data_IF_351043878875
#
_entry.id   IF_351043878875
#
_cell.length_a   1.000
_cell.length_b   1.000
_cell.length_c   1.000
_cell.angle_alpha   90.00
_cell.angle_beta   90.00
_cell.angle_gamma   90.00
#
_symmetry.space_group_name_H-M   'P 1'
#
loop_
_entity.id
_entity.type
_entity.pdbx_description
1 polymer ?
#
# COMPACT_ATOMS: atom_id res chain seq x y z
N UNK A 1 3.62 17.34 -4.82
CA UNK A 1 4.24 16.21 -4.20
C UNK A 1 5.24 16.66 -2.84
N UNK A 2 4.96 16.18 -1.84
CA UNK A 2 5.71 16.91 -0.92
C UNK A 2 6.26 15.67 0.09
N UNK A 3 7.64 16.26 0.74
CA UNK A 3 8.01 14.99 1.71
C UNK A 3 7.24 14.99 2.69
N UNK A 4 7.26 13.58 3.61
CA UNK A 4 6.47 13.49 4.81
C UNK A 4 6.89 12.84 5.79
N UNK A 5 7.54 12.68 7.07
CA UNK A 5 7.75 11.87 8.15
C UNK A 5 7.01 11.00 7.86
N UNK A 6 6.96 9.68 8.18
CA UNK A 6 5.93 8.76 8.92
C UNK A 6 6.90 8.12 10.16
N UNK A 7 5.85 7.06 11.21
CA UNK A 7 6.66 6.95 11.87
C UNK A 7 7.59 7.85 13.15
N UNK A 8 6.83 9.28 13.75
CA UNK A 8 8.28 9.94 14.33
C UNK A 8 9.28 10.50 13.55
N UNK A 9 9.23 10.12 12.03
CA UNK A 9 10.54 10.38 11.16
C UNK A 9 11.07 9.32 10.76
N UNK A 10 11.41 8.06 11.59
CA UNK A 10 11.73 6.97 11.37
C UNK A 10 11.85 6.20 10.03
N UNK A 11 10.07 6.88 9.20
CA UNK A 11 10.51 6.57 7.60
C UNK A 11 10.36 7.82 6.91
N UNK A 12 10.49 8.29 5.68
CA UNK A 12 10.64 9.71 4.62
C UNK A 12 9.65 8.78 3.40
N UNK A 13 9.26 9.46 2.84
CA UNK A 13 7.80 9.37 2.20
C UNK A 13 7.58 10.63 0.87
N UNK A 14 7.41 10.71 -0.33
CA UNK A 14 6.98 11.56 -1.17
C UNK A 14 5.42 11.35 -1.85
N UNK A 15 4.30 12.36 -0.91
CA UNK A 15 3.02 11.76 -1.11
C UNK A 15 2.07 12.70 -2.16
N UNK A 16 1.12 12.61 -2.91
CA UNK A 16 0.77 13.88 -3.65
C UNK A 16 -0.03 14.39 -2.55
N UNK A 17 0.11 15.50 -2.81
CA UNK A 17 -0.43 17.51 -1.96
C UNK A 17 -1.83 16.49 -1.77
N UNK A 18 -2.53 17.15 -0.46
CA UNK A 18 -3.57 17.10 -0.10
C UNK A 18 -4.23 15.76 0.38
N UNK A 19 -3.39 14.91 1.18
CA UNK A 19 -3.49 13.79 1.70
C UNK A 19 -3.83 14.23 3.41
N UNK A 20 -4.94 13.94 3.97
CA UNK A 20 -5.53 14.00 5.41
C UNK A 20 -4.98 12.61 6.10
N UNK A 21 -3.90 13.47 7.42
CA UNK A 21 -3.89 12.43 8.92
C UNK A 21 -4.93 11.81 9.31
N UNK A 22 -5.00 10.81 9.22
CA UNK A 22 -6.27 9.87 9.37
C UNK A 22 -6.23 9.75 11.42
N UNK A 23 -4.63 10.16 11.83
CA UNK A 23 -4.53 10.11 13.23
C UNK A 23 -4.66 11.11 13.91
N UNK A 24 -5.09 12.57 13.46
CA UNK A 24 -5.63 13.41 14.12
C UNK A 24 -7.16 13.57 14.30
N UNK A 25 -7.60 12.49 13.84
CA UNK A 25 -9.27 12.14 13.53
C UNK A 25 -9.65 11.07 14.42
N UNK A 26 -8.96 9.90 14.39
CA UNK A 26 -9.40 9.17 14.94
C UNK A 26 -7.45 7.87 15.54
N UNK A 27 -8.26 6.92 16.49
CA UNK A 27 -6.69 6.09 16.80
C UNK A 27 -6.06 5.08 15.46
N UNK A 28 -5.19 5.32 15.24
CA UNK A 28 -4.77 4.55 14.10
C UNK A 28 -4.10 3.44 14.46
N UNK A 29 -3.38 2.19 14.74
CA UNK A 29 -2.59 1.70 15.07
C UNK A 29 -1.27 2.02 15.12
N UNK A 30 -0.34 1.56 15.73
CA UNK A 30 1.15 2.74 16.31
C UNK A 30 2.44 1.43 14.82
N UNK A 31 1.44 0.87 14.27
CA UNK A 31 2.11 -0.32 13.54
C UNK A 31 1.49 0.34 12.20
N UNK A 32 0.56 1.53 11.78
CA UNK A 32 0.10 1.81 10.88
C UNK A 32 0.45 3.56 10.72
N UNK A 33 0.06 3.73 9.33
CA UNK A 33 0.12 5.35 9.24
C UNK A 33 -0.86 5.32 8.13
N UNK A 34 -2.09 5.99 8.49
CA UNK A 34 -3.51 6.37 7.27
C UNK A 34 -3.26 7.60 7.03
N UNK A 35 -3.66 7.58 5.47
CA UNK A 35 -4.18 8.91 4.71
C UNK A 35 -5.27 8.59 3.95
N UNK A 36 -5.85 9.72 3.59
CA UNK A 36 -6.99 10.00 2.84
C UNK A 36 -7.03 10.97 1.85
N UNK A 37 -7.05 11.00 0.70
CA UNK A 37 -7.86 12.12 -0.02
C UNK A 37 -8.45 12.65 0.37
N UNK A 38 -8.25 14.37 0.27
CA UNK A 38 -9.26 15.35 0.67
C UNK A 38 -10.56 15.24 -0.28
N UNK A 39 -10.53 14.82 -1.56
CA UNK A 39 -11.39 15.25 -2.53
C UNK A 39 -12.12 13.72 -3.08
N UNK A 40 -11.16 12.54 -2.67
CA UNK A 40 -11.89 11.40 -3.03
C UNK A 40 -11.67 9.92 -2.10
N UNK A 41 -12.47 9.04 -1.94
CA UNK A 41 -12.19 8.21 -1.56
C UNK A 41 -10.76 7.55 -1.17
N UNK A 42 -9.58 7.80 -1.90
CA UNK A 42 -8.55 7.34 -2.21
C UNK A 42 -7.97 7.15 -0.83
N UNK A 43 -7.37 6.17 -0.25
CA UNK A 43 -6.21 5.95 0.73
C UNK A 43 -4.81 5.15 0.37
N UNK A 44 -4.00 6.44 1.13
CA UNK A 44 -2.21 5.56 1.15
C UNK A 44 -2.48 5.27 2.77
N UNK A 45 -1.81 4.04 2.72
CA UNK A 45 -1.43 3.09 4.47
C UNK A 45 0.18 2.62 4.16
N UNK A 46 0.72 2.91 4.90
CA UNK A 46 1.91 2.06 5.29
C UNK A 46 1.86 1.76 6.67
N UNK A 47 2.19 0.14 6.48
CA UNK A 47 2.02 -0.90 7.56
C UNK A 47 3.34 -1.62 7.51
N UNK A 48 3.76 -1.54 9.08
CA UNK A 48 4.72 -2.62 9.51
C UNK A 48 4.11 -3.95 9.86
N UNK A 49 4.84 -4.98 9.20
CA UNK A 49 4.33 -6.72 9.43
C UNK A 49 5.32 -7.60 9.94
N UNK A 50 4.63 -8.64 10.69
CA UNK A 50 5.31 -9.49 10.92
C UNK A 50 6.12 -10.00 9.28
N UNK A 51 7.22 -10.84 9.43
CA UNK A 51 7.68 -11.08 8.00
C UNK A 51 7.37 -12.64 8.02
N UNK A 52 6.83 -13.04 7.10
CA UNK A 52 6.08 -13.95 6.40
C UNK A 52 7.14 -14.98 5.15
N UNK A 53 7.67 -16.07 5.55
CA UNK A 53 8.46 -16.50 4.49
C UNK A 53 8.35 -17.59 3.59
N UNK A 54 7.23 -17.10 2.52
CA UNK A 54 6.76 -18.05 1.57
C UNK A 54 8.19 -17.91 0.38
N UNK A 55 8.01 -19.29 -0.72
CA UNK A 55 8.93 -20.17 -1.46
C UNK A 55 9.55 -18.65 -2.11
N UNK A 56 8.58 -17.62 -2.69
CA UNK A 56 9.60 -16.76 -3.37
C UNK A 56 8.70 -15.31 -3.22
N UNK A 57 9.97 -14.46 -3.66
CA UNK A 57 9.44 -12.96 -3.29
C UNK A 57 7.73 -12.73 -4.16
N UNK A 58 7.46 -12.97 -5.11
CA UNK A 58 6.18 -13.31 -5.89
C UNK A 58 4.85 -13.81 -5.38
N UNK A 59 5.45 -14.98 -4.18
CA UNK A 59 4.30 -15.31 -3.43
C UNK A 59 4.30 -14.37 -1.82
N UNK A 60 5.05 -14.04 -1.41
CA UNK A 60 5.56 -13.01 -0.71
C UNK A 60 4.68 -11.74 -0.70
N UNK A 61 4.05 -11.38 -2.25
CA UNK A 61 3.58 -9.81 -1.83
C UNK A 61 2.13 -10.52 -2.71
N UNK A 62 1.50 -11.83 -3.18
CA UNK A 62 0.67 -12.32 -3.41
C UNK A 62 -0.05 -12.65 -1.52
N UNK A 63 0.66 -13.10 -1.01
CA UNK A 63 0.46 -13.35 0.53
C UNK A 63 0.05 -12.26 1.16
N UNK A 64 0.35 -11.21 1.09
CA UNK A 64 -0.06 -9.91 1.51
C UNK A 64 -1.15 -9.65 1.25
N UNK A 65 -1.01 -9.24 -0.39
CA UNK A 65 -2.46 -9.17 -1.25
C UNK A 65 -3.40 -9.96 -0.47
N UNK A 66 -3.44 -11.60 -0.61
CA UNK A 66 -4.68 -12.15 0.33
C UNK A 66 -4.98 -11.98 1.48
N UNK A 67 -4.13 -11.84 2.40
CA UNK A 67 -4.27 -11.05 3.63
C UNK A 67 -5.04 -10.41 3.57
N UNK A 68 -5.01 -8.82 3.10
CA UNK A 68 -5.62 -7.77 2.76
C UNK A 68 -7.28 -8.29 2.34
N UNK A 69 -7.21 -9.46 1.48
CA UNK A 69 -8.35 -9.62 1.39
C UNK A 69 -9.12 -10.47 1.66
N UNK A 70 -8.33 -11.13 2.78
CA UNK A 70 -9.32 -11.85 4.61
C UNK A 70 -9.60 -11.15 5.12
N UNK A 71 -9.32 -9.37 5.47
CA UNK A 71 -9.00 -8.78 6.57
C UNK A 71 -10.36 -7.72 6.05
N UNK A 72 -10.72 -7.43 4.86
CA UNK A 72 -11.33 -6.71 3.99
C UNK A 72 -12.63 -7.86 4.04
N UNK A 73 -12.74 -9.37 4.35
CA UNK A 73 -14.14 -10.00 3.98
C UNK A 73 -14.11 -9.67 2.51
N UNK A 74 -12.90 -9.90 1.13
CA UNK A 74 -13.57 -9.76 0.01
C UNK A 74 -13.81 -10.86 -0.28
N UNK A 75 -15.43 -10.63 -1.38
CA UNK A 75 -15.97 -11.75 -2.04
C UNK A 75 -15.71 -12.31 -3.10
N UNK A 76 -13.99 -11.22 -3.57
CA UNK A 76 -13.61 -11.29 -4.77
C UNK A 76 -11.94 -10.94 -4.61
N UNK A 77 -10.93 -11.49 -5.21
CA UNK A 77 -9.97 -10.89 -5.11
C UNK A 77 -9.15 -11.29 -6.21
N UNK A 78 -8.51 -10.77 -7.33
CA UNK A 78 -7.76 -10.87 -8.69
C UNK A 78 -6.19 -9.89 -8.96
N UNK A 79 -5.20 -10.63 -8.81
CA UNK A 79 -4.03 -10.03 -9.30
C UNK A 79 -3.70 -9.53 -10.44
N UNK A 80 -3.39 -8.72 -11.24
CA UNK A 80 -3.63 -8.11 -12.34
C UNK A 80 -2.43 -8.09 -12.60
N UNK A 81 -0.92 -7.51 -12.23
CA UNK A 81 0.14 -7.35 -11.90
C UNK A 81 0.94 -7.80 -10.81
N UNK A 82 1.93 -7.99 -11.29
CA UNK A 82 3.74 -8.02 -10.20
C UNK A 82 4.18 -7.85 -10.99
N UNK A 83 5.59 -6.65 -10.31
CA UNK A 83 6.45 -6.13 -10.76
C UNK A 83 7.74 -6.81 -9.53
N UNK A 84 8.76 -7.14 -9.85
CA UNK A 84 9.85 -7.70 -8.51
C UNK A 84 10.99 -7.26 -9.29
N UNK A 85 11.96 -6.48 -7.94
CA UNK A 85 12.83 -5.98 -8.73
C UNK A 85 14.09 -6.61 -9.11
N UNK A 86 14.61 -5.53 -10.18
CA UNK A 86 15.93 -6.26 -11.04
C UNK A 86 16.61 -7.25 -10.05
N UNK A 87 17.36 -8.41 -11.09
CA UNK A 87 18.30 -9.34 -10.22
C UNK A 87 19.61 -7.58 -10.05
N UNK A 88 19.93 -8.12 -8.73
CA UNK A 88 21.00 -6.77 -8.26
C UNK A 88 20.73 -5.27 -7.79
N UNK A 89 19.55 -4.96 -7.85
CA UNK A 89 18.72 -3.85 -7.05
C UNK A 89 18.49 -4.36 -5.82
N UNK A 90 19.19 -4.80 -4.71
CA UNK A 90 18.88 -5.46 -3.78
C UNK A 90 18.35 -3.59 -2.65
N UNK A 91 19.03 -2.62 -3.02
CA UNK A 91 18.65 -1.22 -1.81
C UNK A 91 18.36 0.03 -2.99
N UNK A 92 17.66 0.29 -2.44
CA UNK A 92 17.20 1.85 -2.12
C UNK A 92 18.22 2.53 -1.88
N UNK A 93 17.98 3.74 -1.88
CA UNK A 93 19.30 4.60 -1.24
C UNK A 93 19.38 4.22 0.07
N UNK A 94 20.58 3.99 0.82
CA UNK A 94 21.16 4.16 2.20
C UNK A 94 20.69 2.51 2.55
N UNK A 95 19.87 1.32 2.32
CA UNK A 95 19.76 0.42 2.69
C UNK A 95 18.04 0.35 2.91
N UNK A 96 17.21 1.01 2.43
CA UNK A 96 15.77 0.63 2.42
C UNK A 96 16.17 -0.25 1.14
N UNK A 97 14.95 -1.53 1.26
CA UNK A 97 14.52 -2.67 0.17
C UNK A 97 14.31 -2.09 -1.14
N UNK A 98 14.58 -2.52 -2.30
CA UNK A 98 13.26 -2.05 -3.31
C UNK A 98 12.34 -2.79 -3.52
N UNK A 99 11.55 -2.35 -3.45
CA UNK A 99 10.02 -2.61 -3.17
C UNK A 99 9.34 -3.82 -4.03
N UNK A 100 8.52 -5.05 -4.04
CA UNK A 100 8.43 -5.56 -4.79
C UNK A 100 6.81 -5.16 -5.29
N UNK A 101 6.38 -4.58 -6.48
CA UNK A 101 4.82 -3.92 -6.64
C UNK A 101 3.98 -5.08 -7.62
N UNK A 102 2.49 -4.65 -6.81
CA UNK A 102 1.18 -5.21 -6.96
C UNK A 102 0.30 -4.37 -7.25
N UNK A 103 -0.37 -4.76 -8.17
CA UNK A 103 -1.71 -4.08 -8.81
C UNK A 103 -2.70 -5.38 -8.48
N UNK A 104 -3.79 -4.74 -8.13
CA UNK A 104 -4.70 -6.12 -7.91
C UNK A 104 -6.36 -5.34 -7.62
N UNK A 105 -7.42 -6.27 -7.56
CA UNK A 105 -8.67 -5.54 -7.44
C UNK A 105 -9.17 -6.35 -6.84
N UNK A 106 -10.18 -6.19 -5.75
CA UNK A 106 -11.45 -7.07 -4.46
C UNK A 106 -12.43 -6.11 -4.48
N UNK A 107 -13.63 -7.18 -4.52
CA UNK A 107 -14.80 -6.78 -3.99
C UNK A 107 -15.05 -6.91 -2.71
N UNK A 108 -15.53 -5.67 -1.78
CA UNK A 108 -16.12 -5.78 -0.21
C UNK A 108 -17.07 -5.56 -0.16
N UNK A 109 -17.93 -6.71 0.74
CA UNK A 109 -18.86 -6.31 0.82
C UNK A 109 -19.52 -5.53 2.36
N UNK A 110 -19.89 -4.93 2.36
CA UNK A 110 -19.06 -3.92 3.59
C UNK A 110 -20.75 -4.47 4.21
N UNK A 111 -20.49 -4.63 5.93
CA UNK A 111 -21.83 -5.03 6.70
C UNK A 111 -22.90 -4.20 6.42
N UNK A 112 -23.92 -4.84 5.98
CA UNK A 112 -25.16 -4.32 6.07
C UNK A 112 -25.75 -3.49 4.97
N UNK A 113 -24.97 -3.97 3.56
CA UNK A 113 -25.75 -3.42 2.59
C UNK A 113 -25.35 -4.87 1.25
N UNK A 114 -26.24 -4.71 0.37
CA UNK A 114 -25.79 -5.82 -0.67
C UNK A 114 -24.99 -5.42 -2.02
N UNK A 115 -24.44 -3.99 -1.68
CA UNK A 115 -23.51 -3.37 -2.52
C UNK A 115 -22.93 -3.89 -2.39
N UNK A 116 -21.87 -4.14 -3.75
CA UNK A 116 -20.40 -4.61 -3.65
C UNK A 116 -19.45 -3.61 -4.10
N UNK A 117 -18.88 -2.97 -3.22
CA UNK A 117 -17.47 -2.02 -3.77
C UNK A 117 -16.69 -2.66 -3.97
N UNK A 118 -16.21 -1.64 -5.15
CA UNK A 118 -14.92 -2.22 -6.33
C UNK A 118 -13.60 -1.73 -5.41
N UNK A 119 -12.22 -2.03 -5.38
CA UNK A 119 -11.42 -1.17 -5.19
C UNK A 119 -9.98 -1.79 -5.59
N UNK A 120 -9.49 -0.98 -6.65
CA UNK A 120 -8.29 -1.27 -7.45
C UNK A 120 -7.51 -0.83 -6.11
N UNK A 121 -6.33 -1.65 -6.15
CA UNK A 121 -5.36 -1.54 -4.57
C UNK A 121 -4.04 -1.60 -5.67
N UNK A 122 -3.11 -0.85 -5.35
CA UNK A 122 -1.51 -0.93 -5.61
C UNK A 122 -1.09 -1.30 -4.10
N UNK A 123 -0.27 -1.83 -4.05
CA UNK A 123 0.80 -2.83 -3.12
C UNK A 123 2.19 -2.60 -3.61
N UNK A 124 3.09 -2.25 -2.47
CA UNK A 124 4.76 -2.10 -2.46
C UNK A 124 4.98 -2.71 -1.61
N UNK A 125 6.05 -3.96 -1.37
CA UNK A 125 6.03 -4.86 -0.43
C UNK A 125 7.75 -4.61 -0.39
N UNK A 126 8.21 -3.66 0.78
CA UNK A 126 9.67 -3.78 1.15
C UNK A 126 9.89 -4.88 2.41
N UNK A 127 11.00 -5.69 1.50
CA UNK A 127 11.65 -7.16 2.36
C UNK A 127 13.03 -6.61 3.11
N UNK A 128 12.36 -6.46 4.69
CA UNK A 128 13.72 -5.54 5.69
C UNK A 128 14.24 -7.21 6.09
N UNK A 129 15.61 -8.22 5.59
CA UNK A 129 15.77 -9.36 5.63
C UNK A 129 16.43 -8.97 7.39
N UNK A 130 17.38 -8.13 7.45
CA UNK A 130 18.20 -7.48 9.00
C UNK A 130 17.37 -7.31 10.07
N UNK A 131 15.99 -7.15 9.52
CA UNK A 131 14.97 -7.04 10.74
C UNK A 131 13.86 -8.14 11.13
N UNK A 132 13.49 -9.06 9.84
CA UNK A 132 12.66 -9.99 10.11
C UNK A 132 11.22 -9.42 10.23
N UNK A 133 11.29 -8.35 9.50
CA UNK A 133 9.94 -7.41 9.02
C UNK A 133 9.73 -7.22 7.65
N UNK A 134 8.45 -6.76 7.56
CA UNK A 134 7.79 -6.32 5.90
C UNK A 134 7.28 -4.58 5.95
N UNK A 135 7.58 -4.05 5.38
CA UNK A 135 6.83 -2.91 5.23
C UNK A 135 6.14 -2.89 3.88
N UNK A 136 4.77 -2.18 4.11
CA UNK A 136 3.83 -2.81 3.35
C UNK A 136 3.29 -1.34 2.80
N UNK A 137 3.44 -0.78 1.67
CA UNK A 137 2.75 0.68 1.26
C UNK A 137 1.29 0.13 0.56
N UNK A 138 0.30 0.28 0.82
CA UNK A 138 -1.01 -0.12 0.01
C UNK A 138 -2.03 1.56 -0.64
N UNK A 139 -2.26 1.35 -1.51
CA UNK A 139 -3.00 2.53 -2.10
C UNK A 139 -4.56 1.94 -2.45
N UNK A 140 -5.34 2.38 -1.72
CA UNK A 140 -7.29 1.75 -2.04
C UNK A 140 -7.70 2.70 -2.75
N UNK A 141 -8.11 2.33 -3.98
CA UNK A 141 -8.65 2.97 -4.90
C UNK A 141 -9.94 2.75 -5.40
N UNK A 142 -11.20 3.08 -4.71
CA UNK A 142 -12.31 2.63 -4.71
C UNK A 142 -13.11 3.76 -6.48
N UNK A 143 -13.39 2.50 -7.17
CA UNK A 143 -14.33 3.12 -8.43
C UNK A 143 -15.39 2.82 -8.82
N UNK A 144 -16.09 2.21 -7.39
CA UNK A 144 -17.45 2.48 -7.69
C UNK A 144 -18.40 1.12 -7.11
N UNK A 145 -19.47 0.89 -6.72
CA UNK A 145 -20.71 -0.19 -6.65
C UNK A 145 -20.88 -0.80 -7.97
N UNK A 146 -21.08 -2.30 -8.08
CA UNK A 146 -21.53 -2.67 -9.08
C UNK A 146 -22.73 -2.12 -10.02
N UNK A 147 -21.95 -1.41 -11.51
CA UNK A 147 -23.16 -0.45 -12.34
C UNK A 147 -22.94 0.98 -11.96
N UNK A 148 -22.03 1.63 -10.91
CA UNK A 148 -21.80 2.80 -11.34
C UNK A 148 -20.41 3.34 -12.76
N UNK A 149 -20.54 4.71 -12.80
CA UNK A 149 -19.99 4.72 -14.02
C UNK A 149 -18.47 4.23 -13.82
N UNK A 150 -17.76 3.53 -14.68
CA UNK A 150 -16.11 3.15 -14.20
C UNK A 150 -15.62 4.47 -13.97
N UNK A 151 -14.48 4.09 -13.69
CA UNK A 151 -13.37 5.04 -13.12
C UNK A 151 -12.85 5.60 -14.56
N UNK A 152 -12.62 6.55 -14.56
CA UNK A 152 -11.65 6.97 -15.98
C UNK A 152 -9.70 6.84 -16.17
N UNK A 153 -9.72 6.16 -16.78
CA UNK A 153 -8.46 5.39 -17.08
C UNK A 153 -7.40 6.58 -17.09
N UNK A 154 -7.78 7.49 -17.28
CA UNK A 154 -6.55 9.23 -16.80
C UNK A 154 -6.72 9.06 -15.46
N UNK A 155 -7.47 8.97 -14.52
CA UNK A 155 -7.57 9.11 -13.26
C UNK A 155 -6.68 7.92 -12.51
N UNK A 156 -7.10 6.80 -13.20
CA UNK A 156 -6.03 5.65 -12.01
C UNK A 156 -4.96 5.13 -12.57
N UNK A 157 -4.44 6.26 -13.88
CA UNK A 157 -2.88 6.12 -14.11
C UNK A 157 -2.70 7.46 -13.27
N UNK A 158 -3.29 8.54 -12.96
CA UNK A 158 -2.68 9.52 -12.09
C UNK A 158 -2.49 9.01 -10.48
N UNK A 159 -3.26 8.27 -10.16
CA UNK A 159 -3.21 7.38 -9.29
C UNK A 159 -2.07 6.56 -9.05
N UNK A 160 -1.54 5.84 -9.82
CA UNK A 160 -0.31 5.01 -10.57
C UNK A 160 0.55 5.62 -10.10
N UNK A 161 0.91 6.96 -10.97
CA UNK A 161 2.11 7.55 -10.92
C UNK A 161 2.20 8.10 -9.60
N UNK A 162 1.15 8.71 -8.77
CA UNK A 162 1.82 9.00 -7.76
C UNK A 162 2.05 7.66 -6.76
N UNK A 163 1.29 6.77 -6.57
CA UNK A 163 1.47 5.45 -6.34
C UNK A 163 3.11 5.29 -6.14
N UNK A 164 3.49 4.78 -8.13
CA UNK A 164 4.81 4.87 -8.03
C UNK A 164 6.22 5.80 -7.79
N UNK A 165 5.68 7.30 -7.42
CA UNK A 165 6.22 8.19 -6.74
C UNK A 165 7.09 7.59 -5.18
N UNK A 166 5.47 7.55 -4.65
CA UNK A 166 5.71 7.58 -3.41
C UNK A 166 6.65 6.17 -2.81
N UNK A 167 6.14 5.01 -3.92
CA UNK A 167 6.90 3.71 -3.63
C UNK A 167 8.54 3.89 -3.81
N UNK A 168 8.60 4.76 -4.71
CA UNK A 168 10.31 4.69 -5.36
C UNK A 168 10.90 5.77 -4.32
N UNK A 169 10.68 6.70 -3.61
CA UNK A 169 10.50 7.61 -2.76
C UNK A 169 10.93 7.28 -0.86
N UNK A 170 10.40 5.91 -0.77
CA UNK A 170 10.16 5.68 0.24
C UNK A 170 11.25 5.69 0.81
N UNK A 171 11.84 5.69 2.26
CA UNK A 171 13.18 5.77 2.52
C UNK A 171 13.36 5.57 4.14
N UNK A 172 13.69 4.53 4.63
CA UNK A 172 14.03 4.29 5.89
C UNK A 172 15.63 5.21 6.90
N UNK A 173 15.15 5.82 7.41
CA UNK A 173 16.36 7.15 7.80
C UNK A 173 16.34 5.84 9.36
N UNK A 174 15.60 5.64 10.03
CA UNK A 174 15.81 4.72 11.39
C UNK A 174 15.21 3.56 11.22
N UNK A 175 16.37 2.34 11.80
CA UNK A 175 16.25 0.79 11.41
C UNK A 175 15.95 0.65 12.83
N UNK A 176 16.39 1.49 13.53
CA UNK A 176 15.33 1.17 15.11
C UNK A 176 14.10 1.16 15.40
N UNK A 177 13.23 1.54 14.47
CA UNK A 177 11.97 1.19 14.58
C UNK A 177 11.62 -0.02 14.56
N UNK A 178 11.90 -1.19 13.89
CA UNK A 178 11.79 -2.20 14.06
C UNK A 178 12.69 -2.93 14.89
N UNK A 179 13.22 -2.54 16.02
CA UNK A 179 13.88 -3.25 16.71
C UNK A 179 13.08 -3.95 17.95
#
# INVERSE_FOLDING_TARGET
MSQRGLFGGAITIVYPPNLIDVSEIRQVPDTQEVFVAADSDVSFIVEVLERVDPPSPNEAVRHVFDALAHDNSAVFSEVLNVTLPEQGASSLKNGTPTPILLSGVQHVQKFNRTAVDKVHIFLALYRIDSKNVDLVLSVNVPYGAEGGPPMGSETLGTIERQYLTAASSLHIVDFTLFA
#
